data_IF_908572627134
#
_entry.id   IF_908572627134
#
_cell.length_a   1.000
_cell.length_b   1.000
_cell.length_c   1.000
_cell.angle_alpha   90.00
_cell.angle_beta   90.00
_cell.angle_gamma   90.00
#
_symmetry.space_group_name_H-M   'P 1'
#
loop_
_entity.id
_entity.type
_entity.pdbx_description
1 polymer ?
#
# COMPACT_ATOMS: atom_id res chain seq x y z
N UNK A 1 -2.33 -6.86 29.73
CA UNK A 1 -3.27 -7.59 29.76
C UNK A 1 -3.60 -9.04 29.07
N UNK A 2 -3.42 -9.78 30.15
CA UNK A 2 -3.63 -11.32 28.89
C UNK A 2 -5.23 -11.59 28.97
N UNK A 3 -5.16 -12.41 27.65
CA UNK A 3 -6.52 -13.71 28.36
C UNK A 3 -6.02 -14.68 28.75
N UNK A 4 -6.84 -14.96 29.53
CA UNK A 4 -6.25 -16.38 30.08
C UNK A 4 -7.07 -17.56 29.57
N UNK A 5 -6.00 -18.78 29.62
CA UNK A 5 -6.40 -20.11 28.71
C UNK A 5 -7.87 -20.66 28.27
N UNK A 6 -8.63 -20.14 29.48
CA UNK A 6 -10.04 -20.45 29.24
C UNK A 6 -10.77 -19.59 28.11
N UNK A 7 -10.64 -18.08 28.15
CA UNK A 7 -10.65 -17.13 27.45
C UNK A 7 -10.73 -17.53 26.10
N UNK A 8 -9.50 -17.85 26.17
CA UNK A 8 -8.83 -18.12 24.91
C UNK A 8 -9.62 -18.86 24.10
N UNK A 9 -10.10 -20.16 24.85
CA UNK A 9 -10.77 -21.03 24.14
C UNK A 9 -11.99 -20.88 24.11
N UNK A 10 -12.68 -20.12 25.01
CA UNK A 10 -14.17 -20.00 24.31
C UNK A 10 -14.20 -18.66 23.08
N UNK A 11 -13.23 -18.29 23.09
CA UNK A 11 -13.49 -17.14 22.02
C UNK A 11 -13.00 -18.44 20.64
N UNK A 12 -11.88 -18.88 20.66
CA UNK A 12 -11.38 -20.10 19.31
C UNK A 12 -12.54 -20.62 19.22
N UNK A 13 -13.27 -21.47 20.30
CA UNK A 13 -14.78 -22.31 19.81
C UNK A 13 -15.74 -21.42 19.40
N UNK A 14 -15.94 -20.13 19.36
CA UNK A 14 -16.62 -19.43 18.93
C UNK A 14 -16.28 -19.24 17.16
N UNK A 15 -15.50 -18.85 17.11
CA UNK A 15 -14.60 -18.61 15.88
C UNK A 15 -15.54 -18.84 14.68
N UNK A 16 -15.60 -20.24 14.39
CA UNK A 16 -16.18 -20.43 13.13
C UNK A 16 -17.68 -20.34 12.72
N UNK A 17 -18.37 -20.23 13.78
CA UNK A 17 -19.56 -19.52 13.92
C UNK A 17 -19.95 -18.10 13.37
N UNK A 18 -19.01 -17.76 13.69
CA UNK A 18 -18.95 -16.01 13.61
C UNK A 18 -18.02 -15.60 11.95
N UNK A 19 -17.04 -16.65 11.77
CA UNK A 19 -16.65 -16.60 10.36
C UNK A 19 -17.83 -16.87 9.29
N UNK A 20 -18.82 -18.01 9.37
CA UNK A 20 -19.55 -18.54 8.76
C UNK A 20 -20.62 -17.68 8.67
N UNK A 21 -20.51 -16.75 9.42
CA UNK A 21 -22.16 -15.34 9.41
C UNK A 21 -21.33 -13.67 9.39
N UNK A 22 -19.96 -13.77 8.68
CA UNK A 22 -19.63 -12.48 8.87
C UNK A 22 -20.17 -11.37 7.98
N UNK A 23 -20.76 -11.81 7.09
CA UNK A 23 -21.86 -10.63 6.44
C UNK A 23 -22.94 -10.02 7.61
N UNK A 24 -23.55 -11.14 7.64
CA UNK A 24 -24.93 -10.73 8.86
C UNK A 24 -24.42 -10.23 9.85
N UNK A 25 -23.11 -10.58 10.32
CA UNK A 25 -22.73 -9.72 11.65
C UNK A 25 -22.52 -8.42 11.54
N UNK A 26 -22.13 -8.02 9.74
CA UNK A 26 -21.58 -6.89 9.63
C UNK A 26 -22.64 -6.16 9.32
N UNK A 27 -23.39 -6.51 8.76
CA UNK A 27 -24.82 -5.93 8.31
C UNK A 27 -25.73 -5.38 9.79
N UNK A 28 -25.81 -6.22 10.32
CA UNK A 28 -26.33 -5.96 12.10
C UNK A 28 -25.59 -4.68 12.85
N UNK A 29 -24.52 -4.98 12.61
CA UNK A 29 -23.20 -4.05 13.49
C UNK A 29 -23.74 -2.66 12.68
N UNK A 30 -23.46 -2.22 11.63
CA UNK A 30 -23.45 -1.21 10.80
C UNK A 30 -24.83 -0.39 10.89
N UNK A 31 -26.07 -1.18 10.28
CA UNK A 31 -27.40 -1.26 10.73
C UNK A 31 -27.73 -0.63 11.90
N UNK A 32 -27.82 -1.57 13.10
CA UNK A 32 -27.64 -0.39 14.55
C UNK A 32 -26.66 0.60 14.65
N UNK A 33 -25.57 0.44 14.64
CA UNK A 33 -24.57 1.87 14.79
C UNK A 33 -25.20 3.03 14.45
N UNK A 34 -25.31 2.91 13.00
CA UNK A 34 -25.46 4.12 12.29
C UNK A 34 -26.89 4.67 12.34
N UNK A 35 -28.17 3.99 12.84
CA UNK A 35 -29.13 4.23 13.32
C UNK A 35 -28.87 5.07 14.30
N UNK A 36 -28.64 4.79 15.54
CA UNK A 36 -28.04 5.21 16.76
C UNK A 36 -27.30 5.82 16.94
N UNK A 37 -26.07 6.33 16.29
CA UNK A 37 -25.42 7.05 15.86
C UNK A 37 -25.00 7.86 14.28
N UNK A 38 -26.01 8.35 14.15
CA UNK A 38 -25.78 8.83 12.24
C UNK A 38 -24.87 10.04 12.07
N UNK A 39 -24.27 10.66 13.01
CA UNK A 39 -22.82 11.64 13.06
C UNK A 39 -21.89 10.21 12.77
N UNK A 40 -21.58 8.97 12.28
CA UNK A 40 -20.63 8.19 12.28
C UNK A 40 -20.60 7.88 11.12
N UNK A 41 -21.84 8.47 10.05
CA UNK A 41 -21.47 8.66 8.40
C UNK A 41 -20.81 9.33 7.55
N UNK A 42 -20.22 10.71 8.54
CA UNK A 42 -18.85 11.22 8.34
C UNK A 42 -17.60 10.55 7.90
N UNK A 43 -17.41 9.34 8.63
CA UNK A 43 -16.59 8.50 8.82
C UNK A 43 -16.40 7.49 7.95
N UNK A 44 -17.56 6.57 7.69
CA UNK A 44 -17.78 5.72 6.68
C UNK A 44 -18.29 5.98 5.60
N UNK A 45 -17.35 5.17 4.53
CA UNK A 45 -17.61 5.18 3.41
C UNK A 45 -19.09 4.58 2.94
N UNK A 46 -20.01 5.09 2.36
CA UNK A 46 -21.62 4.61 2.38
C UNK A 46 -21.61 3.77 0.99
N UNK A 47 -20.33 3.52 -0.01
CA UNK A 47 -20.29 2.90 -1.21
C UNK A 47 -19.55 1.35 -0.92
N UNK A 48 -19.06 1.72 0.27
CA UNK A 48 -18.40 -0.01 0.69
C UNK A 48 -19.29 -0.18 1.65
N UNK A 49 -19.79 0.27 2.30
CA UNK A 49 -21.23 -0.33 2.75
C UNK A 49 -22.34 -1.09 2.32
N UNK A 50 -22.39 -0.25 1.13
CA UNK A 50 -23.82 -0.57 -0.20
C UNK A 50 -22.84 -2.16 -0.99
N UNK A 51 -21.43 -2.19 -0.69
CA UNK A 51 -20.84 -3.67 -0.96
C UNK A 51 -20.52 -4.53 -0.79
N UNK A 52 -20.61 -3.84 0.68
CA UNK A 52 -20.12 -5.36 1.57
C UNK A 52 -18.38 -5.25 1.59
N UNK A 53 -17.37 -4.46 0.98
CA UNK A 53 -15.86 -4.90 1.70
C UNK A 53 -15.26 -4.43 2.98
N UNK A 54 -16.37 -2.91 3.20
CA UNK A 54 -15.43 -3.06 4.00
C UNK A 54 -16.07 -3.24 5.67
N UNK A 55 -17.56 -3.92 5.73
CA UNK A 55 -18.12 -4.71 6.66
C UNK A 55 -17.18 -5.65 6.53
N UNK A 56 -16.66 -6.76 5.98
CA UNK A 56 -15.94 -7.82 6.04
C UNK A 56 -14.69 -7.79 6.37
N UNK A 57 -13.89 -6.29 6.31
CA UNK A 57 -12.89 -6.37 6.60
C UNK A 57 -12.04 -5.95 8.13
N UNK A 58 -13.62 -5.30 9.37
CA UNK A 58 -13.39 -4.93 10.74
C UNK A 58 -13.40 -6.47 11.05
N UNK A 59 -14.68 -7.49 10.59
CA UNK A 59 -14.99 -8.19 11.60
C UNK A 59 -13.75 -9.15 11.52
N UNK A 60 -12.64 -9.51 9.90
CA UNK A 60 -11.74 -10.50 9.58
C UNK A 60 -10.51 -9.54 10.56
N UNK A 61 -10.46 -8.70 11.21
CA UNK A 61 -9.14 -8.48 11.51
C UNK A 61 -9.53 -8.68 13.19
N UNK A 62 -10.53 -8.75 13.72
CA UNK A 62 -11.19 -9.20 14.84
C UNK A 62 -10.87 -11.02 15.16
N UNK A 63 -11.13 -11.14 14.17
CA UNK A 63 -10.98 -12.81 14.27
C UNK A 63 -9.96 -12.98 13.01
N UNK A 64 -8.73 -12.73 12.77
CA UNK A 64 -7.93 -12.63 12.84
C UNK A 64 -6.74 -12.75 13.86
N UNK A 65 -7.45 -11.32 14.61
CA UNK A 65 -6.32 -10.90 15.63
C UNK A 65 -6.63 -12.28 16.77
N UNK A 66 -7.92 -12.82 16.89
CA UNK A 66 -8.41 -13.77 17.36
C UNK A 66 -7.80 -15.02 17.63
N UNK A 67 -7.58 -15.24 16.57
CA UNK A 67 -6.70 -16.20 15.94
C UNK A 67 -5.53 -16.71 16.16
N UNK A 68 -4.47 -15.46 16.10
CA UNK A 68 -3.42 -15.16 16.33
C UNK A 68 -2.91 -14.56 17.44
N UNK A 69 -3.73 -14.87 18.58
CA UNK A 69 -3.44 -14.05 19.99
C UNK A 69 -2.27 -14.42 20.50
N UNK A 70 -1.57 -15.26 19.76
CA UNK A 70 0.19 -15.66 20.53
C UNK A 70 1.17 -15.04 19.55
N UNK A 71 0.91 -14.64 18.54
CA UNK A 71 1.64 -14.41 17.28
C UNK A 71 1.45 -13.17 16.59
N UNK A 72 1.07 -11.54 17.63
CA UNK A 72 0.90 -10.66 17.67
C UNK A 72 2.16 -10.03 16.48
N UNK A 73 3.04 -10.39 16.28
CA UNK A 73 4.15 -10.08 16.05
C UNK A 73 3.74 -9.62 13.88
N UNK A 74 3.11 -10.81 13.47
CA UNK A 74 2.79 -10.97 12.11
C UNK A 74 1.47 -9.77 11.68
N UNK A 75 0.88 -9.03 12.70
CA UNK A 75 -0.16 -8.52 12.57
C UNK A 75 0.71 -6.81 12.95
N UNK A 76 1.85 -6.74 13.02
CA UNK A 76 2.15 -5.25 13.80
C UNK A 76 2.17 -4.10 12.22
N UNK A 77 2.44 -5.09 10.76
CA UNK A 77 2.26 -4.29 9.84
C UNK A 77 0.37 -3.67 9.16
N UNK A 78 0.00 -4.69 9.41
CA UNK A 78 -1.14 -4.32 9.39
C UNK A 78 -1.86 -3.19 9.96
N UNK A 79 -1.70 -3.65 11.64
CA UNK A 79 -2.28 -2.77 12.56
C UNK A 79 -1.52 -0.66 12.37
N UNK A 80 0.20 -1.32 11.97
CA UNK A 80 0.41 0.16 11.52
C UNK A 80 -0.26 0.96 10.29
N UNK A 81 -0.98 0.19 9.61
CA UNK A 81 -1.50 0.39 8.34
C UNK A 81 -3.14 1.03 8.72
N UNK A 82 -3.59 0.46 9.63
CA UNK A 82 -5.33 0.58 10.25
C UNK A 82 -4.55 2.05 11.43
N UNK A 83 -3.63 2.02 12.30
CA UNK A 83 -3.54 3.44 13.13
C UNK A 83 -2.97 4.58 12.17
N UNK A 84 -2.41 4.53 11.02
CA UNK A 84 -2.39 5.55 9.67
C UNK A 84 -3.95 5.84 9.05
N UNK A 85 -4.52 5.03 9.34
CA UNK A 85 -5.57 5.62 8.23
C UNK A 85 -6.76 5.69 9.37
N UNK A 86 -6.71 5.32 10.20
CA UNK A 86 -7.71 5.81 11.34
C UNK A 86 -7.11 7.38 11.63
N UNK A 87 -6.12 7.71 12.41
CA UNK A 87 -5.68 9.15 12.18
C UNK A 87 -5.97 9.84 11.16
N UNK A 88 -5.67 9.71 9.52
CA UNK A 88 -6.13 10.46 8.69
C UNK A 88 -8.13 10.59 8.04
N UNK A 89 -8.71 9.61 9.35
CA UNK A 89 -9.99 9.91 9.63
C UNK A 89 -10.56 10.53 10.69
N UNK A 90 -9.54 11.39 11.60
CA UNK A 90 -9.76 11.44 12.99
C UNK A 90 -10.72 11.11 13.78
N UNK A 91 -10.04 9.58 13.68
CA UNK A 91 -11.27 8.33 15.26
C UNK A 91 -10.33 8.79 16.17
N UNK A 92 -10.91 8.76 17.19
CA UNK A 92 -10.47 8.98 18.92
C UNK A 92 -10.58 7.63 19.53
N UNK A 93 -10.12 7.89 20.82
CA UNK A 93 -10.37 6.99 21.38
C UNK A 93 -11.68 6.34 22.32
N UNK A 94 -12.72 7.87 22.15
CA UNK A 94 -13.88 7.40 22.45
C UNK A 94 -14.83 6.42 21.45
N UNK A 95 -14.47 6.60 19.97
CA UNK A 95 -14.97 6.15 18.74
C UNK A 95 -15.21 4.35 19.60
N UNK A 96 -14.03 3.58 19.60
CA UNK A 96 -13.83 2.47 19.98
C UNK A 96 -14.87 2.03 21.07
N UNK A 97 -15.58 2.76 21.80
CA UNK A 97 -16.10 2.21 22.80
C UNK A 97 -17.75 1.82 22.13
N UNK A 98 -18.17 3.13 21.03
CA UNK A 98 -18.86 2.72 20.34
C UNK A 98 -19.01 1.47 19.79
N UNK A 99 -18.28 1.31 18.51
CA UNK A 99 -17.82 0.13 17.68
C UNK A 99 -17.61 -1.19 18.61
N UNK A 100 -17.27 -0.99 20.26
CA UNK A 100 -17.34 -2.40 20.83
C UNK A 100 -18.92 -2.81 21.27
N UNK A 101 -19.93 -1.52 21.64
CA UNK A 101 -21.38 -1.57 22.16
C UNK A 101 -22.15 -2.72 21.02
N UNK A 102 -21.64 -2.15 19.61
CA UNK A 102 -22.61 -2.42 18.72
C UNK A 102 -22.14 -3.94 17.77
N UNK A 103 -20.52 -4.35 17.79
CA UNK A 103 -19.77 -5.33 17.10
C UNK A 103 -20.21 -6.45 18.06
N UNK A 104 -20.06 -6.19 19.95
CA UNK A 104 -20.91 -7.53 20.69
C UNK A 104 -22.14 -8.05 20.96
N UNK A 105 -22.77 -6.86 20.48
CA UNK A 105 -24.36 -7.08 20.51
C UNK A 105 -24.39 -7.61 19.03
N UNK A 106 -24.05 -7.36 17.56
CA UNK A 106 -24.14 -8.16 16.44
C UNK A 106 -23.56 -9.70 16.51
N UNK A 107 -22.54 -9.65 17.34
CA UNK A 107 -22.32 -11.50 17.85
C UNK A 107 -23.08 -11.88 18.82
N UNK A 108 -23.89 -11.41 19.78
CA UNK A 108 -24.73 -12.00 20.71
C UNK A 108 -26.00 -12.23 19.42
N UNK A 109 -26.35 -11.76 18.76
CA UNK A 109 -27.53 -11.43 17.32
C UNK A 109 -27.47 -13.27 17.08
N UNK A 110 -25.83 -13.13 16.75
CA UNK A 110 -25.45 -14.56 15.12
C UNK A 110 -25.31 -15.53 16.07
N UNK A 111 -24.38 -15.70 17.73
CA UNK A 111 -24.28 -16.69 18.48
C UNK A 111 -25.87 -17.03 19.13
N UNK A 112 -26.07 -16.31 19.44
CA UNK A 112 -27.61 -16.70 19.89
C UNK A 112 -27.52 -17.47 21.45
N UNK A 113 -27.82 -18.18 21.53
CA UNK A 113 -27.67 -19.09 23.26
C UNK A 113 -26.32 -19.46 23.24
N UNK A 114 -25.31 -19.68 22.36
CA UNK A 114 -24.15 -19.93 22.40
C UNK A 114 -23.08 -18.72 22.97
N UNK A 115 -23.79 -17.08 23.12
CA UNK A 115 -23.38 -15.93 23.63
C UNK A 115 -23.71 -16.33 25.19
N UNK A 116 -22.83 -17.02 25.64
CA UNK A 116 -22.94 -17.01 27.33
C UNK A 116 -22.36 -15.48 28.02
N UNK A 117 -22.61 -15.28 29.16
CA UNK A 117 -22.11 -14.67 29.84
C UNK A 117 -20.66 -14.19 29.85
N UNK A 118 -19.72 -15.33 30.17
CA UNK A 118 -18.61 -15.67 29.91
C UNK A 118 -17.98 -15.75 28.41
N UNK A 119 -18.67 -16.21 27.62
CA UNK A 119 -18.25 -15.51 25.86
C UNK A 119 -18.11 -14.21 25.60
N UNK A 120 -19.02 -13.70 26.27
CA UNK A 120 -19.28 -12.18 25.97
C UNK A 120 -17.99 -11.89 26.52
N UNK A 121 -17.70 -11.64 27.96
CA UNK A 121 -16.79 -11.02 28.12
C UNK A 121 -14.98 -11.37 27.91
N UNK A 122 -15.07 -12.84 27.20
CA UNK A 122 -13.66 -13.21 26.87
C UNK A 122 -13.64 -11.91 25.39
N UNK A 123 -14.84 -12.09 24.68
CA UNK A 123 -14.76 -11.06 23.18
C UNK A 123 -14.63 -9.81 23.25
N UNK A 124 -15.23 -9.25 24.51
CA UNK A 124 -15.15 -7.83 24.87
C UNK A 124 -13.42 -7.81 25.70
N UNK A 125 -12.71 -8.56 26.08
CA UNK A 125 -11.82 -8.73 26.68
C UNK A 125 -10.32 -8.56 25.66
N UNK A 126 -10.79 -9.24 24.74
CA UNK A 126 -10.11 -9.62 23.41
C UNK A 126 -9.94 -8.16 22.37
N UNK A 127 -11.23 -7.75 22.36
CA UNK A 127 -11.67 -6.90 21.60
C UNK A 127 -10.84 -5.31 22.39
N UNK A 128 -10.90 -4.95 23.55
CA UNK A 128 -10.03 -3.73 23.94
C UNK A 128 -8.87 -4.22 24.28
N UNK A 129 -8.18 -5.25 24.29
CA UNK A 129 -6.46 -5.46 23.96
C UNK A 129 -6.37 -5.27 22.39
N UNK A 130 -6.92 -5.51 21.54
CA UNK A 130 -6.55 -4.71 20.43
C UNK A 130 -6.67 -3.35 20.36
N UNK A 131 -8.00 -2.48 20.64
CA UNK A 131 -7.90 -1.11 20.64
C UNK A 131 -7.72 -0.60 21.63
N UNK A 132 -6.60 -1.13 22.77
CA UNK A 132 -5.76 -0.09 23.28
C UNK A 132 -4.23 -0.29 22.71
N UNK A 133 -4.29 -1.37 21.78
CA UNK A 133 -2.72 -1.20 21.22
C UNK A 133 -2.57 -0.09 19.99
N UNK A 134 -4.31 -0.15 19.13
CA UNK A 134 -4.23 0.66 18.28
C UNK A 134 -4.30 2.18 18.80
N UNK A 135 -5.35 2.76 19.81
CA UNK A 135 -5.50 3.79 20.61
C UNK A 135 -4.00 4.49 20.72
N UNK A 136 -2.91 3.16 21.67
CA UNK A 136 -1.76 3.52 21.96
C UNK A 136 -0.85 3.95 20.53
N UNK A 137 -1.28 3.19 19.81
CA UNK A 137 0.08 3.71 18.46
C UNK A 137 -0.71 4.89 18.22
N UNK A 138 -1.78 5.35 17.70
CA UNK A 138 -2.97 6.63 17.19
C UNK A 138 -2.45 7.48 17.94
N UNK A 139 -2.29 7.59 19.34
CA UNK A 139 -1.94 8.89 20.47
C UNK A 139 -0.44 9.10 19.84
N UNK A 140 0.74 8.74 19.38
CA UNK A 140 1.81 8.49 19.27
C UNK A 140 1.97 9.33 17.53
N UNK A 141 1.33 8.81 16.99
CA UNK A 141 0.61 9.17 15.28
C UNK A 141 0.78 10.62 15.83
N UNK A 142 -0.29 10.82 16.21
CA UNK A 142 -1.07 12.18 16.38
C UNK A 142 -0.40 13.09 17.41
N UNK A 143 0.42 12.64 18.14
CA UNK A 143 1.81 13.56 18.61
C UNK A 143 2.89 13.94 17.49
N UNK A 144 2.99 12.85 16.54
CA UNK A 144 4.48 12.80 15.43
C UNK A 144 3.54 13.83 14.24
N UNK A 145 2.42 14.09 14.28
CA UNK A 145 1.86 14.78 13.21
C UNK A 145 2.12 16.64 13.77
N UNK A 146 1.92 16.76 15.05
CA UNK A 146 2.52 18.33 15.51
C UNK A 146 1.15 18.69 15.82
N UNK A 147 1.23 19.86 15.95
CA UNK A 147 -0.03 21.36 15.58
C UNK A 147 -1.33 20.78 15.02
N UNK A 148 -1.21 20.09 13.90
CA UNK A 148 -2.29 20.02 13.13
C UNK A 148 -3.16 19.02 13.52
N UNK A 149 -3.90 18.58 13.90
CA UNK A 149 -4.92 17.50 14.13
C UNK A 149 -6.47 17.85 13.85
N UNK A 150 -7.10 17.22 13.29
CA UNK A 150 -8.31 17.10 12.45
C UNK A 150 -7.98 17.95 11.11
N UNK A 151 -9.07 18.52 10.58
CA UNK A 151 -9.76 19.43 9.05
C UNK A 151 -8.49 20.62 8.92
N UNK A 152 -8.12 20.95 8.07
CA UNK A 152 -7.43 22.48 7.76
C UNK A 152 -7.77 22.74 6.43
N UNK A 153 -8.29 23.89 6.50
CA UNK A 153 -8.51 24.73 4.92
C UNK A 153 -7.79 24.93 3.70
N UNK A 154 -7.81 24.53 3.02
CA UNK A 154 -6.98 24.46 1.40
C UNK A 154 -7.69 25.08 0.46
N UNK A 155 -7.20 26.50 -0.34
CA UNK A 155 -7.90 26.69 -1.01
C UNK A 155 -7.19 26.41 -2.73
N UNK A 156 -7.90 25.86 -3.48
CA UNK A 156 -7.54 25.26 -4.98
C UNK A 156 -7.04 26.21 -5.81
N UNK A 157 -5.64 26.46 -5.92
CA UNK A 157 -4.89 27.44 -6.11
C UNK A 157 -4.87 26.85 -7.91
N UNK A 158 -4.54 25.79 -8.04
CA UNK A 158 -4.52 25.32 -9.32
C UNK A 158 -5.01 24.23 -9.77
N UNK A 159 -5.97 23.92 -10.96
CA UNK A 159 -6.57 22.93 -11.34
C UNK A 159 -5.53 21.99 -12.57
N UNK A 160 -5.45 21.19 -12.85
CA UNK A 160 -4.74 20.81 -13.90
C UNK A 160 -5.31 19.29 -14.69
N UNK A 161 -5.60 19.19 -15.95
CA UNK A 161 -5.78 17.97 -16.42
C UNK A 161 -4.40 16.77 -16.78
N UNK A 162 -4.24 16.00 -16.55
CA UNK A 162 -2.75 15.11 -16.75
C UNK A 162 -2.79 13.85 -17.42
N UNK A 163 -4.41 13.93 -17.60
CA UNK A 163 -5.16 12.51 -18.60
C UNK A 163 -6.88 12.53 -18.57
N UNK A 164 -7.21 12.01 -19.71
CA UNK A 164 -8.47 12.16 -20.04
C UNK A 164 -9.41 12.01 -18.67
N UNK A 165 -9.30 11.45 -17.56
CA UNK A 165 -9.79 11.15 -16.35
C UNK A 165 -9.20 11.61 -15.45
N UNK A 166 -8.39 12.14 -15.14
CA UNK A 166 -7.32 12.73 -13.94
C UNK A 166 -6.78 14.48 -14.04
N UNK A 167 -6.99 14.64 -12.87
CA UNK A 167 -7.22 16.11 -11.81
C UNK A 167 -6.04 16.17 -11.36
N UNK A 168 -4.94 17.06 -11.38
CA UNK A 168 -3.61 17.38 -9.91
C UNK A 168 -4.75 18.20 -10.01
N UNK A 169 -4.82 18.35 -8.37
CA UNK A 169 -4.92 20.06 -7.45
C UNK A 169 -4.40 20.54 -6.55
N UNK A 170 -3.47 21.68 -6.89
CA UNK A 170 -2.67 22.50 -6.18
C UNK A 170 -3.24 23.05 -4.71
N UNK A 171 -2.98 22.56 -3.78
CA UNK A 171 -3.70 23.18 -2.74
C UNK A 171 -3.00 23.81 -1.26
N UNK A 172 -3.48 25.37 -1.68
CA UNK A 172 -2.64 26.27 -0.40
C UNK A 172 -3.30 26.45 0.40
N UNK A 173 -3.09 26.57 1.72
CA UNK A 173 -3.60 26.60 3.34
C UNK A 173 -4.11 28.18 3.42
N UNK A 174 -5.13 27.53 3.53
CA UNK A 174 -5.95 29.75 3.88
C UNK A 174 -5.95 30.34 4.90
N UNK A 175 -5.25 29.54 6.04
CA UNK A 175 -4.80 30.60 7.16
C UNK A 175 -3.43 31.04 7.21
N UNK A 176 -2.64 30.85 5.29
CA UNK A 176 -1.45 31.22 5.24
C UNK A 176 -0.25 30.44 5.79
N UNK A 177 -0.22 29.51 6.72
CA UNK A 177 0.53 29.25 7.48
C UNK A 177 1.06 27.88 7.21
N UNK A 178 3.09 27.49 6.81
CA UNK A 178 3.79 26.77 6.27
C UNK A 178 2.96 25.38 6.66
N UNK A 179 3.24 24.40 5.76
CA UNK A 179 3.01 23.12 6.09
C UNK A 179 4.12 21.96 6.19
N UNK A 180 3.34 21.13 7.15
CA UNK A 180 4.81 20.31 7.36
C UNK A 180 5.49 19.66 6.49
N UNK A 181 6.49 19.09 6.53
CA UNK A 181 7.06 18.01 5.66
C UNK A 181 6.05 17.00 6.08
N UNK A 182 6.03 15.83 4.69
CA UNK A 182 5.62 14.79 4.50
C UNK A 182 6.99 13.62 4.19
N UNK A 183 6.91 12.20 4.49
CA UNK A 183 7.67 11.06 3.38
C UNK A 183 7.47 10.97 1.89
N UNK A 184 8.01 11.17 0.67
CA UNK A 184 7.04 10.67 -0.36
C UNK A 184 6.39 9.42 -0.56
N UNK A 185 5.42 9.11 -1.05
CA UNK A 185 4.33 8.51 -0.44
C UNK A 185 3.58 8.46 -0.12
N UNK A 186 3.35 9.06 1.25
CA UNK A 186 2.43 9.20 2.29
C UNK A 186 1.34 9.94 1.61
N UNK A 187 -0.40 10.25 2.19
CA UNK A 187 -1.35 10.45 1.52
C UNK A 187 -1.84 11.59 2.56
N UNK A 188 -3.23 12.70 2.13
CA UNK A 188 -3.98 13.05 2.80
C UNK A 188 -5.15 13.00 2.51
N UNK A 189 -6.11 12.44 3.56
CA UNK A 189 -7.90 12.59 3.40
C UNK A 189 -8.25 13.78 3.06
N UNK A 190 -8.78 13.90 2.15
CA UNK A 190 -9.49 15.41 1.75
C UNK A 190 -11.18 14.89 1.85
N UNK A 191 -11.66 15.86 2.62
CA UNK A 191 -13.05 15.72 3.28
C UNK A 191 -14.41 17.05 1.99
N UNK A 192 -15.28 16.47 1.91
CA UNK A 192 -16.19 17.52 1.40
C UNK A 192 -17.49 17.15 1.74
N UNK A 193 -18.25 18.12 1.51
CA UNK A 193 -19.64 17.82 2.03
C UNK A 193 -20.63 17.15 1.10
N UNK A 194 -21.26 16.38 1.51
CA UNK A 194 -22.15 15.90 0.34
C UNK A 194 -23.66 16.39 0.57
N UNK A 195 -24.14 17.76 -0.01
CA UNK A 195 -25.63 18.85 0.53
C UNK A 195 -26.91 17.63 0.71
N UNK A 196 -26.98 16.99 -0.64
CA UNK A 196 -27.83 16.52 -0.74
C UNK A 196 -28.40 15.01 0.75
N UNK A 197 -27.50 14.32 1.05
CA UNK A 197 -27.37 13.49 2.28
C UNK A 197 -27.24 14.11 3.44
N UNK A 198 -26.58 15.50 3.70
CA UNK A 198 -26.17 16.17 4.99
C UNK A 198 -25.38 15.96 5.64
N UNK A 199 -24.17 14.80 5.10
CA UNK A 199 -23.25 14.31 5.71
C UNK A 199 -21.84 14.97 4.81
N UNK A 200 -20.56 14.08 5.93
CA UNK A 200 -19.23 14.68 5.32
C UNK A 200 -18.72 12.99 4.39
N UNK A 201 -17.91 13.22 3.24
CA UNK A 201 -17.41 12.13 2.96
C UNK A 201 -15.65 12.65 2.37
N UNK A 202 -15.01 11.42 3.39
CA UNK A 202 -13.56 11.90 3.01
C UNK A 202 -12.86 10.73 2.35
N UNK A 203 -11.95 11.03 1.30
CA UNK A 203 -11.24 10.35 0.63
C UNK A 203 -9.49 10.17 0.97
N UNK A 204 -8.90 9.34 0.92
CA UNK A 204 -7.32 9.46 1.05
C UNK A 204 -7.16 9.44 -0.54
N UNK A 205 -5.92 10.85 -0.53
CA UNK A 205 -5.15 10.82 -2.04
C UNK A 205 -3.67 10.98 -1.93
N UNK A 206 -3.21 10.30 -2.60
CA UNK A 206 -1.67 10.11 -2.16
C UNK A 206 -1.28 11.22 -2.82
N UNK A 207 -0.14 12.32 -1.20
CA UNK A 207 0.32 13.41 -2.20
C UNK A 207 1.20 13.20 -3.45
N UNK A 208 1.10 14.22 -4.71
CA UNK A 208 1.49 13.57 -6.00
C UNK A 208 3.03 14.71 -5.92
N UNK A 209 3.09 15.43 -5.16
CA UNK A 209 4.73 16.13 -5.58
C UNK A 209 5.54 15.85 -4.64
N UNK A 210 6.60 16.50 -4.55
CA UNK A 210 7.83 16.83 -3.35
C UNK A 210 7.22 17.19 -2.10
N UNK A 211 7.68 17.45 -1.14
CA UNK A 211 7.57 18.06 0.16
C UNK A 211 7.61 19.14 -0.01
N UNK A 212 6.65 20.38 -0.05
CA UNK A 212 7.09 21.53 -0.49
C UNK A 212 6.14 22.18 1.24
N UNK A 213 6.57 23.83 1.33
CA UNK A 213 6.14 24.12 2.58
C UNK A 213 4.54 25.48 2.18
N UNK A 214 4.30 25.29 0.94
CA UNK A 214 3.62 26.24 0.34
C UNK A 214 2.16 25.66 -0.30
N UNK A 215 2.05 24.67 -0.72
CA UNK A 215 1.22 23.77 -1.42
C UNK A 215 1.69 22.65 -0.99
N UNK A 216 0.49 21.49 -1.74
CA UNK A 216 0.45 20.38 -1.13
C UNK A 216 -0.31 19.77 -2.43
N UNK A 217 0.25 18.82 -3.52
CA UNK A 217 -0.67 18.38 -4.67
C UNK A 217 -1.42 16.96 -4.04
N UNK A 218 -2.47 17.00 -4.48
CA UNK A 218 -3.64 15.89 -4.61
C UNK A 218 -3.68 15.40 -5.99
N UNK A 219 -3.62 14.59 -6.88
CA UNK A 219 -3.93 13.74 -8.11
C UNK A 219 -5.06 12.49 -8.15
N UNK A 220 -6.59 13.46 -8.92
CA UNK A 220 -7.73 12.55 -8.45
C UNK A 220 -8.02 12.26 -10.17
N UNK A 221 -8.09 10.44 -9.84
CA UNK A 221 -8.75 10.39 -11.17
C UNK A 221 -10.48 10.05 -11.27
N UNK A 222 -11.52 9.99 -12.02
CA UNK A 222 -12.33 10.07 -12.03
C UNK A 222 -13.10 8.43 -11.71
N UNK A 223 -13.91 8.48 -10.95
CA UNK A 223 -14.06 6.94 -10.69
C UNK A 223 -15.82 6.95 -11.68
N UNK A 224 -16.14 6.28 -12.89
CA UNK A 224 -17.20 6.22 -13.27
C UNK A 224 -17.72 5.42 -12.77
N UNK A 225 -17.70 4.32 -11.62
CA UNK A 225 -17.96 3.43 -11.40
C UNK A 225 -17.83 2.18 -12.42
N UNK A 226 -18.71 0.87 -12.08
CA UNK A 226 -18.53 -0.31 -12.69
C UNK A 226 -19.88 -0.21 -13.56
N UNK A 227 -19.72 -0.56 -14.98
CA UNK A 227 -20.63 -1.01 -16.64
C UNK A 227 -20.33 -2.16 -16.59
N UNK A 228 -21.31 -2.85 -15.90
CA UNK A 228 -21.33 -4.18 -15.74
C UNK A 228 -21.60 -4.86 -17.22
N UNK A 229 -20.32 -5.18 -17.89
CA UNK A 229 -20.35 -5.75 -19.36
C UNK A 229 -20.14 -7.06 -19.32
N UNK A 230 -21.41 -7.50 -20.21
CA UNK A 230 -21.44 -9.03 -20.00
C UNK A 230 -19.90 -9.85 -20.49
N UNK A 231 -19.54 -10.55 -19.40
CA UNK A 231 -18.87 -11.57 -19.51
C UNK A 231 -18.82 -12.80 -18.22
N UNK A 232 -19.01 -11.87 -17.44
CA UNK A 232 -19.58 -12.95 -15.85
C UNK A 232 -18.30 -13.20 -14.98
N UNK A 233 -17.64 -13.02 -14.22
CA UNK A 233 -17.76 -12.87 -12.84
C UNK A 233 -17.01 -11.44 -12.13
N UNK A 234 -17.68 -11.28 -10.90
CA UNK A 234 -17.38 -10.47 -10.22
C UNK A 234 -18.90 -11.14 -9.04
N UNK A 235 -18.31 -11.58 -7.99
CA UNK A 235 -19.36 -12.01 -7.37
C UNK A 235 -19.85 -11.19 -6.13
N UNK A 236 -20.97 -10.04 -6.24
CA UNK A 236 -21.40 -9.68 -5.14
C UNK A 236 -22.00 -8.10 -5.18
N UNK A 237 -22.74 -7.13 -5.32
CA UNK A 237 -23.10 -6.02 -5.30
C UNK A 237 -23.10 -5.50 -6.96
N UNK A 238 -24.42 -4.88 -6.66
CA UNK A 238 -25.41 -4.38 -8.17
C UNK A 238 -23.94 -3.22 -8.67
N UNK A 239 -24.30 -2.69 -10.18
CA UNK A 239 -23.73 -1.87 -10.30
C UNK A 239 -23.37 -0.45 -9.45
N UNK A 240 -21.81 -0.65 -9.70
CA UNK A 240 -21.36 0.29 -8.55
C UNK A 240 -21.48 1.93 -9.35
N UNK A 241 -22.23 2.54 -8.33
CA UNK A 241 -22.40 3.79 -8.70
C UNK A 241 -21.24 4.47 -8.74
N UNK A 242 -20.93 5.82 -9.56
CA UNK A 242 -19.70 6.63 -9.55
C UNK A 242 -19.60 6.61 -8.81
N UNK A 243 -18.17 7.08 -8.34
CA UNK A 243 -17.06 7.41 -7.06
C UNK A 243 -17.86 9.16 -6.58
N UNK A 244 -18.49 9.41 -5.44
CA UNK A 244 -18.77 10.34 -4.97
C UNK A 244 -17.95 11.39 -5.55
N UNK A 245 -16.98 11.37 -3.81
CA UNK A 245 -15.93 12.25 -3.90
C UNK A 245 -14.88 12.95 -4.92
N UNK A 246 -14.64 11.84 -6.08
CA UNK A 246 -13.80 11.93 -7.17
C UNK A 246 -14.32 12.74 -8.16
N UNK A 247 -15.72 12.66 -8.61
CA UNK A 247 -16.95 13.45 -9.23
C UNK A 247 -16.89 14.58 -8.74
N UNK A 248 -17.29 14.59 -7.78
CA UNK A 248 -17.59 16.19 -6.72
C UNK A 248 -16.53 16.94 -6.86
N UNK A 249 -15.24 16.63 -6.78
CA UNK A 249 -13.57 17.17 -7.05
C UNK A 249 -13.78 17.38 -8.29
N UNK A 250 -14.11 16.73 -9.10
CA UNK A 250 -13.37 17.41 -10.82
C UNK A 250 -14.78 18.18 -11.58
N UNK A 251 -16.26 17.56 -11.15
CA UNK A 251 -17.04 18.45 -11.72
C UNK A 251 -17.17 19.78 -10.66
N UNK A 252 -17.32 20.03 -9.48
CA UNK A 252 -17.48 20.96 -8.81
C UNK A 252 -16.92 21.88 -8.11
N UNK A 253 -15.11 21.55 -8.21
CA UNK A 253 -14.57 21.95 -7.55
C UNK A 253 -13.45 23.08 -8.53
N UNK A 254 -13.57 24.33 -8.82
CA UNK A 254 -12.38 24.72 -9.10
C UNK A 254 -11.71 25.76 -8.40
N UNK A 255 -10.78 26.54 -9.46
CA UNK A 255 -9.81 27.07 -8.56
C UNK A 255 -10.41 28.42 -8.32
N UNK A 256 -10.09 28.79 -6.53
CA UNK A 256 -10.41 29.57 -5.86
C UNK A 256 -11.40 28.87 -4.52
N UNK A 257 -11.54 27.50 -4.59
CA UNK A 257 -13.05 26.81 -4.16
C UNK A 257 -11.96 26.16 -2.92
N UNK A 258 -12.75 25.98 -1.87
CA UNK A 258 -11.93 25.17 -0.50
C UNK A 258 -12.15 24.15 -0.38
N UNK A 259 -11.30 23.39 -0.25
CA UNK A 259 -11.64 21.92 0.78
C UNK A 259 -10.48 21.85 1.85
N UNK A 260 -11.41 20.74 2.48
CA UNK A 260 -10.08 20.25 4.03
C UNK A 260 -9.72 19.15 3.80
N UNK A 261 -8.38 19.27 4.54
CA UNK A 261 -7.19 18.43 4.72
C UNK A 261 -7.20 17.71 5.98
N UNK A 262 -6.52 16.43 5.92
CA UNK A 262 -6.05 16.00 6.95
C UNK A 262 -4.64 16.47 6.98
N UNK A 263 -3.39 16.62 8.33
CA UNK A 263 -2.28 16.23 8.34
C UNK A 263 -1.81 14.83 7.26
N UNK A 264 -0.54 15.11 6.63
CA UNK A 264 -0.15 13.90 6.01
C UNK A 264 -0.10 12.12 6.80
N UNK A 265 -0.38 11.42 6.41
CA UNK A 265 -0.46 9.92 7.00
C UNK A 265 0.00 8.86 5.65
N UNK A 266 0.45 7.70 6.16
CA UNK A 266 0.57 6.28 5.70
C UNK A 266 1.86 5.83 5.72
N UNK A 267 2.43 4.50 5.51
CA UNK A 267 3.50 3.75 6.08
C UNK A 267 4.34 3.35 4.62
N UNK A 268 3.68 3.68 3.63
CA UNK A 268 4.08 3.62 2.50
C UNK A 268 4.74 5.24 2.05
N UNK A 269 6.37 4.75 1.74
CA UNK A 269 6.91 5.84 1.42
C UNK A 269 8.26 5.93 1.77
N UNK A 270 8.94 6.09 0.50
CA UNK A 270 10.64 6.07 -0.09
C UNK A 270 10.85 7.13 1.16
N UNK A 271 11.88 6.43 1.98
CA UNK A 271 13.13 6.91 3.14
C UNK A 271 14.00 7.23 2.50
N UNK A 272 13.79 8.88 2.82
CA UNK A 272 14.98 9.84 2.50
C UNK A 272 15.71 9.98 3.69
N UNK A 273 16.44 9.73 4.85
CA UNK A 273 17.02 9.58 5.56
C UNK A 273 17.85 8.46 5.13
N UNK A 274 17.80 7.41 4.20
CA UNK A 274 18.66 6.38 3.86
C UNK A 274 19.63 7.33 2.42
N UNK A 275 20.49 7.39 2.83
CA UNK A 275 21.11 8.65 1.52
C UNK A 275 21.80 7.52 0.86
N UNK A 276 21.55 6.14 0.63
CA UNK A 276 22.46 5.38 -0.14
C UNK A 276 22.00 5.44 -1.62
N UNK A 277 22.39 5.16 -2.39
CA UNK A 277 22.41 4.73 -4.31
C UNK A 277 22.08 3.71 -4.57
N UNK A 278 20.89 2.86 -3.70
CA UNK A 278 20.48 1.64 -3.81
C UNK A 278 19.67 2.24 -4.64
N UNK A 279 19.23 1.23 -6.23
CA UNK A 279 18.55 1.91 -7.06
C UNK A 279 17.00 1.33 -6.81
N UNK A 280 15.82 2.25 -6.81
CA UNK A 280 14.43 2.12 -6.72
C UNK A 280 13.62 2.11 -8.51
N UNK A 281 12.83 1.22 -8.08
CA UNK A 281 12.00 0.68 -9.15
C UNK A 281 10.45 1.05 -8.93
N UNK A 282 10.05 2.10 -9.39
CA UNK A 282 9.41 2.69 -9.82
C UNK A 282 7.41 1.95 -10.10
N UNK A 283 6.95 0.74 -9.86
CA UNK A 283 6.15 0.15 -10.60
C UNK A 283 4.37 0.49 -10.67
N UNK A 284 3.73 1.33 -11.79
CA UNK A 284 2.70 1.83 -11.45
C UNK A 284 1.89 1.43 -12.43
N UNK A 285 0.17 1.89 -11.98
CA UNK A 285 -0.59 1.65 -13.00
C UNK A 285 -2.05 2.52 -13.31
N UNK A 286 -2.05 3.18 -13.66
CA UNK A 286 -3.41 4.15 -13.85
C UNK A 286 -2.75 4.84 -12.80
N UNK A 287 -3.84 5.43 -12.00
CA UNK A 287 -3.88 6.76 -10.82
C UNK A 287 -2.86 6.19 -9.40
N UNK A 288 -2.26 4.79 -9.85
CA UNK A 288 -1.19 4.55 -8.42
C UNK A 288 0.16 4.90 -9.10
N UNK A 289 0.29 5.37 -10.18
CA UNK A 289 1.42 6.75 -10.48
C UNK A 289 1.34 8.10 -9.64
N UNK A 290 0.64 8.55 -8.73
CA UNK A 290 0.66 9.70 -7.86
C UNK A 290 1.52 9.71 -6.97
N UNK A 291 1.52 8.29 -6.14
CA UNK A 291 3.02 8.29 -5.45
C UNK A 291 4.13 8.02 -5.69
N UNK A 292 4.10 7.43 -6.62
CA UNK A 292 5.85 7.06 -7.32
C UNK A 292 6.16 8.85 -8.27
N UNK A 293 4.72 9.79 -8.34
CA UNK A 293 5.58 10.90 -8.91
C UNK A 293 6.09 11.54 -7.69
N UNK A 294 5.56 11.76 -6.35
CA UNK A 294 5.86 12.04 -5.26
C UNK A 294 7.58 11.82 -5.23
N UNK A 295 7.77 10.47 -4.88
CA UNK A 295 8.83 9.69 -4.67
C UNK A 295 10.10 10.47 -6.04
N UNK A 296 9.86 10.32 -7.11
CA UNK A 296 10.45 10.82 -8.68
C UNK A 296 10.81 12.40 -8.25
N UNK A 297 10.09 13.01 -7.99
CA UNK A 297 10.20 14.75 -7.59
C UNK A 297 11.41 15.00 -6.34
N UNK A 298 11.03 13.82 -5.38
CA UNK A 298 11.69 14.06 -4.28
C UNK A 298 13.46 13.51 -4.44
N UNK A 299 13.07 12.20 -4.93
CA UNK A 299 14.64 11.40 -5.50
C UNK A 299 15.48 12.77 -6.26
N UNK A 300 14.46 13.13 -7.46
CA UNK A 300 15.13 13.81 -8.63
C UNK A 300 16.00 15.12 -7.88
N UNK A 301 15.53 15.67 -6.73
CA UNK A 301 15.41 17.30 -6.37
C UNK A 301 16.84 16.87 -5.22
N UNK A 302 16.81 15.78 -4.31
CA UNK A 302 17.55 15.43 -3.56
C UNK A 302 18.70 14.21 -3.59
N UNK A 303 18.71 13.33 -4.30
CA UNK A 303 19.57 12.09 -4.84
C UNK A 303 19.31 12.15 -6.36
N UNK A 304 20.12 13.40 -6.74
CA UNK A 304 20.07 12.52 -8.36
C UNK A 304 20.83 12.11 -8.86
N UNK A 305 21.81 11.69 -8.40
CA UNK A 305 23.01 10.58 -8.90
C UNK A 305 21.90 8.80 -8.24
N UNK A 306 21.14 8.70 -7.19
CA UNK A 306 20.10 7.61 -7.16
C UNK A 306 19.84 6.93 -8.56
N UNK A 307 19.82 5.71 -8.85
CA UNK A 307 19.37 5.60 -9.95
C UNK A 307 17.76 4.77 -9.88
N UNK A 308 17.26 5.12 -10.63
CA UNK A 308 15.56 4.80 -10.72
C UNK A 308 15.06 4.54 -11.58
N UNK A 309 14.25 3.55 -12.18
CA UNK A 309 13.46 2.67 -12.89
C UNK A 309 12.11 3.26 -12.59
N UNK A 310 11.75 4.10 -13.63
CA UNK A 310 9.84 4.08 -14.22
C UNK A 310 9.21 3.11 -14.81
N UNK A 311 8.29 2.47 -14.30
CA UNK A 311 7.53 1.50 -15.04
C UNK A 311 6.15 1.68 -14.97
N UNK A 312 5.12 2.26 -15.83
CA UNK A 312 4.00 2.76 -15.43
C UNK A 312 3.27 2.28 -16.83
N UNK A 313 2.08 1.68 -16.67
CA UNK A 313 0.96 1.19 -17.27
C UNK A 313 -0.09 2.31 -17.28
N UNK A 314 -0.41 2.67 -18.88
CA UNK A 314 -1.95 3.33 -18.98
C UNK A 314 -2.71 2.80 -19.73
N UNK A 315 -4.00 3.25 -19.72
CA UNK A 315 -5.22 2.31 -20.83
C UNK A 315 -4.71 3.51 -21.75
N UNK A 316 -4.76 4.57 -21.95
CA UNK A 316 -4.64 5.78 -23.00
C UNK A 316 -3.43 6.68 -22.85
N UNK A 317 -3.66 8.16 -22.34
CA UNK A 317 -2.69 9.15 -22.13
C UNK A 317 -2.26 8.67 -20.59
N UNK A 318 -1.34 8.79 -20.39
CA UNK A 318 0.07 8.80 -19.59
C UNK A 318 -0.26 10.42 -18.61
N UNK A 319 -0.30 10.02 -17.91
CA UNK A 319 -0.61 11.37 -16.79
C UNK A 319 0.92 11.14 -16.01
N UNK A 320 1.26 13.28 -15.78
CA UNK A 320 2.51 13.59 -15.52
C UNK A 320 3.59 12.93 -17.11
N UNK A 321 3.22 12.85 -18.49
CA UNK A 321 3.95 12.47 -18.95
C UNK A 321 5.15 13.50 -19.22
N UNK A 322 4.72 14.95 -19.92
CA UNK A 322 5.80 15.13 -20.11
C UNK A 322 6.74 15.95 -18.94
N UNK A 323 6.56 15.66 -17.78
CA UNK A 323 7.38 15.73 -16.74
C UNK A 323 8.47 15.08 -16.35
N UNK A 324 7.81 13.47 -16.29
CA UNK A 324 8.81 12.67 -16.83
C UNK A 324 9.62 12.32 -17.36
N UNK A 325 9.27 12.83 -18.71
CA UNK A 325 10.06 12.83 -20.27
C UNK A 325 11.12 13.80 -19.36
N UNK A 326 10.99 15.13 -19.11
CA UNK A 326 12.01 16.10 -18.74
C UNK A 326 13.02 16.03 -17.75
N UNK A 327 12.35 15.12 -16.52
CA UNK A 327 12.94 14.41 -15.51
C UNK A 327 14.35 13.36 -16.01
N UNK A 328 13.91 12.33 -17.49
CA UNK A 328 14.34 11.37 -17.81
C UNK A 328 15.83 12.29 -18.80
N UNK A 329 15.09 13.17 -19.37
CA UNK A 329 16.43 14.23 -20.42
C UNK A 329 17.59 14.83 -19.19
N UNK A 330 17.04 14.85 -17.98
CA UNK A 330 18.07 15.46 -17.10
C UNK A 330 18.92 14.48 -16.24
N UNK A 331 18.61 12.74 -16.34
CA UNK A 331 19.09 12.27 -16.01
C UNK A 331 19.51 10.68 -16.58
N UNK A 332 20.66 10.62 -16.70
CA UNK A 332 21.38 9.36 -16.74
C UNK A 332 21.23 8.37 -16.72
N UNK A 333 20.95 7.92 -15.29
CA UNK A 333 20.33 6.99 -14.56
C UNK A 333 18.94 6.83 -14.52
N UNK A 334 18.30 7.25 -15.31
CA UNK A 334 16.81 7.09 -15.58
C UNK A 334 16.57 6.03 -16.30
N UNK A 335 15.77 5.50 -15.94
CA UNK A 335 15.25 4.36 -17.03
C UNK A 335 13.46 4.31 -17.04
N UNK A 336 12.84 4.06 -18.06
CA UNK A 336 11.58 4.36 -18.44
C UNK A 336 10.92 2.85 -19.06
N UNK A 337 9.88 2.99 -18.58
CA UNK A 337 9.00 2.01 -19.81
C UNK A 337 7.57 2.22 -19.51
N UNK A 338 6.84 2.77 -20.64
CA UNK A 338 6.00 3.00 -20.60
C UNK A 338 4.93 1.73 -21.29
N UNK A 339 3.61 0.89 -21.01
CA UNK A 339 2.99 0.24 -21.48
C UNK A 339 1.75 1.05 -21.69
N UNK A 340 1.06 0.32 -22.68
CA UNK A 340 -0.23 1.40 -23.31
C UNK A 340 -1.04 -0.20 -23.50
N UNK A 341 -2.61 0.08 -23.07
CA UNK A 341 -2.93 -0.93 -23.40
C UNK A 341 -4.61 -0.64 -24.96
N UNK A 342 -4.09 0.61 -24.93
CA UNK A 342 -5.16 1.25 -25.70
C UNK A 342 -4.03 2.81 -27.10
N UNK A 343 -3.49 2.09 -28.02
CA UNK A 343 -3.00 3.56 -28.52
C UNK A 343 -3.49 3.99 -29.48
N UNK A 344 -3.25 5.44 -29.34
CA UNK A 344 -4.03 6.78 -29.84
C UNK A 344 -3.15 6.61 -31.90
N UNK A 345 -3.68 7.22 -32.91
CA UNK A 345 -3.06 7.31 -33.84
C UNK A 345 -1.72 8.41 -34.22
N UNK A 346 -1.85 9.22 -32.42
CA UNK A 346 -0.51 10.26 -32.52
C UNK A 346 0.40 9.83 -31.39
N UNK A 347 0.05 7.87 -31.12
CA UNK A 347 1.04 7.27 -30.60
C UNK A 347 2.57 6.96 -31.35
N UNK A 348 3.47 6.61 -30.82
CA UNK A 348 4.71 6.48 -31.92
C UNK A 348 5.59 5.86 -30.62
N UNK A 349 6.01 4.52 -31.11
CA UNK A 349 6.46 3.47 -30.44
C UNK A 349 8.00 4.20 -29.91
N UNK A 350 8.71 4.36 -28.67
CA UNK A 350 9.73 4.04 -28.16
C UNK A 350 9.65 5.79 -27.81
N UNK A 351 8.81 6.43 -28.42
CA UNK A 351 8.56 8.31 -28.07
C UNK A 351 7.72 8.02 -26.83
N UNK A 352 5.97 7.57 -27.45
CA UNK A 352 4.99 7.89 -27.15
C UNK A 352 4.26 6.81 -25.56
N UNK A 353 5.07 5.66 -25.90
CA UNK A 353 4.84 4.09 -25.65
C UNK A 353 6.33 3.20 -26.01
N UNK A 354 6.41 1.96 -24.55
CA UNK A 354 7.61 0.90 -24.92
C UNK A 354 6.79 -0.32 -25.57
N UNK A 355 6.03 -0.28 -24.51
CA UNK A 355 4.98 -1.58 -25.06
C UNK A 355 3.71 -1.55 -24.91
N UNK A 356 3.06 -1.90 -26.17
CA UNK A 356 1.31 -2.35 -26.39
C UNK A 356 0.99 -3.13 -25.31
N UNK A 357 1.11 -3.71 -24.72
CA UNK A 357 0.15 -4.44 -23.59
C UNK A 357 0.06 -4.00 -22.10
N UNK A 358 -0.44 -4.34 -21.15
CA UNK A 358 -0.63 -4.14 -20.07
C UNK A 358 0.72 -4.54 -19.35
N UNK A 359 0.66 -3.42 -18.27
CA UNK A 359 2.29 -3.87 -17.52
C UNK A 359 2.60 -5.32 -17.54
N UNK A 360 3.90 -5.92 -17.72
CA UNK A 360 4.17 -7.42 -18.20
C UNK A 360 5.72 -7.01 -17.75
N UNK A 361 6.86 -7.32 -16.58
CA UNK A 361 7.70 -7.58 -16.41
C UNK A 361 8.97 -8.30 -17.01
N UNK A 362 8.26 -9.37 -18.01
CA UNK A 362 8.83 -10.31 -18.26
C UNK A 362 9.36 -9.52 -19.71
N UNK A 363 8.40 -8.35 -20.00
CA UNK A 363 9.05 -7.51 -21.36
C UNK A 363 9.59 -6.41 -20.86
N UNK A 364 10.26 -5.66 -19.40
CA UNK A 364 10.88 -5.08 -19.25
C UNK A 364 12.84 -5.40 -19.67
N UNK A 365 13.14 -5.25 -19.88
CA UNK A 365 14.60 -5.18 -19.65
C UNK A 365 15.06 -5.71 -18.31
N UNK A 366 16.32 -6.48 -17.94
CA UNK A 366 16.66 -7.50 -16.61
C UNK A 366 17.53 -6.51 -15.56
N UNK A 367 17.69 -5.51 -16.66
CA UNK A 367 18.97 -4.02 -16.26
C UNK A 367 18.18 -3.22 -15.60
N UNK A 368 16.96 -2.73 -16.35
CA UNK A 368 16.12 -1.89 -15.97
C UNK A 368 15.66 -2.33 -14.66
N UNK A 369 15.31 -3.62 -14.46
CA UNK A 369 14.83 -3.98 -12.79
C UNK A 369 15.86 -4.34 -11.82
N UNK A 370 16.90 -3.76 -12.16
CA UNK A 370 18.25 -4.02 -11.61
C UNK A 370 17.84 -5.29 -10.32
N UNK A 371 17.39 -6.34 -10.76
CA UNK A 371 17.39 -7.73 -10.76
C UNK A 371 18.53 -8.22 -9.66
N UNK A 372 19.92 -8.15 -10.56
CA UNK A 372 20.83 -8.51 -9.91
C UNK A 372 21.68 -7.65 -8.53
N UNK A 373 21.15 -6.28 -8.37
CA UNK A 373 21.64 -5.53 -7.56
C UNK A 373 20.69 -6.23 -6.18
N UNK A 374 21.84 -6.78 -5.16
CA UNK A 374 20.81 -7.63 -3.98
C UNK A 374 19.88 -6.26 -3.06
N UNK A 375 20.02 -5.10 -2.92
CA UNK A 375 19.40 -3.87 -1.98
C UNK A 375 18.36 -3.50 -2.70
N UNK A 376 18.08 -3.76 -3.87
CA UNK A 376 17.14 -3.12 -5.14
C UNK A 376 15.94 -2.76 -4.15
N UNK A 377 15.07 -1.61 -4.17
CA UNK A 377 13.75 -1.57 -3.37
C UNK A 377 12.81 -1.21 -4.47
N UNK A 378 11.03 -1.97 -4.61
CA UNK A 378 10.47 -1.80 -5.46
C UNK A 378 9.01 -1.10 -4.90
N UNK A 379 9.00 -0.35 -5.41
CA UNK A 379 7.85 0.34 -4.99
C UNK A 379 6.38 0.20 -6.03
N UNK A 380 5.26 -0.35 -5.48
CA UNK A 380 4.39 -0.85 -6.11
C UNK A 380 2.78 -0.19 -6.07
N UNK A 381 2.20 0.52 -6.94
CA UNK A 381 0.70 0.85 -6.84
C UNK A 381 -0.03 0.63 -7.84
N UNK A 382 -1.37 0.39 -7.74
CA UNK A 382 -2.12 -0.04 -8.73
C UNK A 382 -3.63 -0.74 -8.40
N UNK A 383 -4.24 -1.47 -9.12
CA UNK A 383 -5.06 -2.45 -8.98
C UNK A 383 -4.76 -3.61 -8.39
N UNK A 384 -5.22 -3.95 -7.39
CA UNK A 384 -5.00 -5.37 -6.14
C UNK A 384 -4.88 -6.25 -7.37
N UNK A 385 -5.44 -7.07 -8.30
CA UNK A 385 -4.52 -7.81 -9.02
C UNK A 385 -3.39 -7.33 -9.97
N UNK A 386 -3.06 -6.31 -10.54
CA UNK A 386 -2.00 -5.85 -11.11
C UNK A 386 -0.78 -5.64 -10.07
N UNK A 387 -1.13 -5.58 -8.97
CA UNK A 387 0.01 -5.82 -7.63
C UNK A 387 0.53 -6.88 -7.41
N UNK A 388 -0.58 -7.88 -7.79
CA UNK A 388 -0.58 -9.28 -6.73
C UNK A 388 0.64 -9.87 -8.73
N UNK A 389 0.31 -9.67 -9.48
CA UNK A 389 1.19 -9.85 -11.08
C UNK A 389 2.85 -9.83 -10.80
N UNK A 390 2.40 -8.19 -10.53
CA UNK A 390 4.10 -7.55 -10.41
C UNK A 390 5.08 -8.41 -9.17
N UNK A 391 3.77 -8.54 -7.72
CA UNK A 391 4.97 -9.59 -6.91
C UNK A 391 4.97 -11.02 -6.98
N UNK A 392 4.34 -11.47 -7.89
CA UNK A 392 4.52 -12.68 -8.06
C UNK A 392 5.81 -12.81 -9.31
N UNK A 393 5.81 -11.95 -10.61
CA UNK A 393 6.86 -11.88 -10.62
C UNK A 393 8.26 -11.83 -10.12
N UNK A 394 8.41 -10.83 -9.22
CA UNK A 394 9.57 -10.45 -8.05
C UNK A 394 10.03 -11.56 -7.80
N UNK A 395 9.52 -12.02 -7.06
CA UNK A 395 9.29 -13.25 -6.39
C UNK A 395 10.08 -14.74 -7.06
N UNK A 396 9.67 -14.85 -8.41
CA UNK A 396 10.28 -15.72 -9.36
C UNK A 396 11.14 -15.73 -9.98
N UNK A 397 11.97 -14.02 -9.70
CA UNK A 397 13.37 -13.77 -9.68
C UNK A 397 14.00 -13.72 -8.38
N UNK A 398 13.46 -14.09 -7.55
CA UNK A 398 13.82 -13.85 -6.08
C UNK A 398 13.95 -12.30 -5.43
N UNK A 399 13.21 -12.28 -5.53
CA UNK A 399 13.03 -10.85 -5.20
C UNK A 399 12.61 -10.75 -3.31
N UNK A 400 13.21 -10.89 -2.61
CA UNK A 400 12.80 -10.78 -1.20
C UNK A 400 11.68 -10.04 -0.75
N UNK A 401 10.85 -9.99 -0.15
CA UNK A 401 9.09 -9.58 0.21
C UNK A 401 9.37 -8.26 1.02
N UNK A 402 10.57 -8.29 1.45
CA UNK A 402 10.74 -7.08 2.37
C UNK A 402 11.33 -5.47 1.86
N UNK A 403 11.45 -5.99 0.24
CA UNK A 403 12.50 -5.03 -0.59
C UNK A 403 11.29 -4.72 -1.85
N UNK A 404 9.75 -5.36 -1.45
CA UNK A 404 8.45 -5.11 -2.03
C UNK A 404 7.65 -4.08 -1.19
N UNK A 405 7.48 -2.75 -1.61
CA UNK A 405 6.95 -1.94 -0.95
C UNK A 405 5.12 -1.73 -1.48
N UNK A 406 4.31 -1.94 -1.29
CA UNK A 406 2.88 -1.62 -1.70
C UNK A 406 1.92 -0.63 -1.20
N UNK A 407 1.22 -0.19 -1.91
CA UNK A 407 0.20 1.26 -1.84
C UNK A 407 -1.22 0.26 -2.08
N UNK A 408 -1.93 0.47 -1.46
CA UNK A 408 -3.77 -0.40 -1.76
C UNK A 408 -4.82 1.12 -1.36
N UNK A 409 -4.95 1.17 -3.02
CA UNK A 409 -6.48 2.56 -2.78
C UNK A 409 -8.04 1.91 -2.73
N UNK A 410 -8.01 1.02 -1.88
CA UNK A 410 -8.65 0.28 -1.70
C UNK A 410 -9.10 0.30 -0.25
N UNK A 411 -10.14 -0.51 0.39
CA UNK A 411 -10.71 -0.69 1.77
C UNK A 411 -10.68 -2.25 1.75
N UNK A 412 -9.35 -2.66 2.61
CA UNK A 412 -9.04 -4.25 2.88
C UNK A 412 -7.46 -4.34 2.90
N UNK A 413 -6.77 -5.66 3.08
CA UNK A 413 -5.55 -6.23 3.15
C UNK A 413 -5.82 -6.82 1.58
N UNK A 414 -4.35 -6.83 0.69
CA UNK A 414 -4.15 -7.68 -0.39
C UNK A 414 -4.25 -9.14 0.64
N UNK A 415 -5.09 -9.71 0.26
CA UNK A 415 -4.75 -11.34 1.12
C UNK A 415 -4.37 -11.77 -0.14
N UNK A 416 -2.62 -11.36 0.06
CA UNK A 416 -1.61 -12.63 -0.72
C UNK A 416 -2.30 -14.28 0.12
N UNK A 417 -3.08 -14.74 -0.65
CA UNK A 417 -3.05 -16.20 -1.03
C UNK A 417 -1.68 -16.88 -0.78
N UNK A 418 -0.69 -16.50 -0.51
CA UNK A 418 0.51 -16.86 -0.30
C UNK A 418 0.15 -17.65 1.38
N UNK A 419 0.48 -19.00 0.73
CA UNK A 419 0.35 -20.01 1.74
C UNK A 419 0.41 -19.61 2.87
N UNK A 420 -0.08 -19.88 4.14
CA UNK A 420 0.30 -20.99 5.21
C UNK A 420 1.62 -21.40 5.55
N UNK A 421 2.63 -20.28 5.40
CA UNK A 421 3.95 -21.22 5.16
C UNK A 421 5.15 -20.34 6.35
N UNK A 422 4.88 -21.43 7.43
CA UNK A 422 6.43 -21.67 7.97
C UNK A 422 7.49 -20.59 8.65
N UNK A 423 6.33 -19.54 9.48
CA UNK A 423 7.79 -19.34 10.28
C UNK A 423 8.53 -20.50 11.22
N UNK A 424 8.79 -21.72 10.75
CA UNK A 424 9.73 -22.66 12.00
C UNK A 424 10.94 -21.59 12.26
N UNK A 425 10.81 -21.36 13.25
CA UNK A 425 12.18 -20.63 14.38
C UNK A 425 13.56 -21.32 13.72
N UNK A 426 13.91 -21.01 13.21
CA UNK A 426 15.37 -21.37 13.33
C UNK A 426 15.48 -22.43 14.91
N UNK A 427 16.01 -23.49 15.10
CA UNK A 427 16.28 -23.91 15.64
C UNK A 427 17.61 -24.78 15.10
N UNK A 428 18.71 -23.84 15.68
CA UNK A 428 20.00 -24.96 15.09
C UNK A 428 19.70 -26.73 15.07
N UNK A 429 20.36 -27.36 14.05
CA UNK A 429 20.32 -28.36 13.62
C UNK A 429 20.99 -28.94 12.01
N UNK A 430 22.01 -29.54 12.60
CA UNK A 430 22.80 -30.49 11.64
C UNK A 430 22.81 -30.52 10.03
N UNK A 431 24.19 -30.42 9.95
CA UNK A 431 24.46 -30.49 8.14
C UNK A 431 24.10 -32.01 8.35
N UNK A 432 23.68 -32.34 6.50
CA UNK A 432 23.49 -33.98 6.28
C UNK A 432 24.59 -34.24 5.60
N UNK A 433 25.19 -35.34 6.77
CA UNK A 433 26.40 -35.91 6.38
C UNK A 433 26.07 -37.32 6.77
N UNK A 434 25.52 -38.62 6.59
CA UNK A 434 25.20 -39.37 6.86
C UNK A 434 26.01 -40.49 6.25
N UNK A 435 27.56 -40.54 6.80
CA UNK A 435 28.35 -41.66 6.29
C UNK A 435 28.95 -42.08 7.84
N UNK A 436 28.30 -43.99 7.66
CA UNK A 436 28.36 -44.83 8.87
C UNK A 436 30.13 -45.18 8.73
N UNK A 437 30.48 -45.34 10.12
CA UNK A 437 31.86 -45.92 10.49
C UNK A 437 31.80 -46.61 11.17
N UNK A 438 32.34 -48.37 10.34
CA UNK A 438 32.69 -49.31 11.34
C UNK A 438 34.30 -49.94 10.54
N UNK A 439 35.27 -50.50 10.81
CA UNK A 439 36.46 -50.16 10.96
C UNK A 439 37.00 -51.24 10.29
N UNK A 440 38.47 -50.83 10.37
CA UNK A 440 39.56 -51.75 10.29
C UNK A 440 40.17 -51.85 8.80
N UNK A 441 41.49 -51.61 8.64
CA UNK A 441 42.93 -52.03 8.06
C UNK A 441 43.57 -51.12 7.23
N UNK A 442 44.90 -50.75 7.33
CA UNK A 442 46.04 -50.66 6.96
C UNK A 442 46.64 -51.56 5.64
N UNK A 443 47.22 -51.65 5.17
CA UNK A 443 48.49 -50.42 4.75
C UNK A 443 48.88 -50.13 3.41
N UNK A 444 48.91 -49.24 2.87
CA UNK A 444 50.57 -48.65 2.03
C UNK A 444 50.68 -48.37 0.66
N UNK A 445 51.35 -47.60 0.01
CA UNK A 445 52.49 -47.29 -1.47
C UNK A 445 52.11 -46.36 -1.69
N UNK A 446 53.09 -45.30 -1.90
CA UNK A 446 54.25 -43.96 -2.64
C UNK A 446 53.32 -44.34 -4.19
N UNK A 447 53.53 -43.14 -4.79
CA UNK A 447 54.70 -42.36 -5.33
C UNK A 447 54.46 -40.81 -5.93
N UNK A 448 55.43 -40.02 -5.97
CA UNK A 448 55.88 -39.12 -7.30
C UNK A 448 55.03 -38.74 -8.11
N UNK A 449 54.83 -37.56 -9.05
CA UNK A 449 55.97 -36.96 -9.50
C UNK A 449 55.21 -35.74 -10.43
N UNK A 450 56.48 -34.86 -10.02
CA UNK A 450 56.57 -33.11 -10.53
C UNK A 450 56.66 -32.86 -11.99
N UNK A 451 56.31 -31.59 -11.86
CA UNK A 451 56.98 -30.31 -13.24
C UNK A 451 56.16 -30.43 -14.64
N UNK A 452 56.28 -29.44 -15.41
CA UNK A 452 56.46 -28.27 -15.31
C UNK A 452 56.01 -27.11 -16.56
N UNK A 453 55.86 -26.00 -16.44
CA UNK A 453 55.34 -24.63 -17.33
C UNK A 453 56.83 -25.22 -18.15
N UNK A 454 56.47 -23.92 -19.51
CA UNK A 454 57.29 -22.70 -19.78
C UNK A 454 56.36 -21.97 -20.62
N UNK A 455 56.92 -20.83 -20.54
CA UNK A 455 56.82 -19.57 -21.00
C UNK A 455 57.29 -18.92 -22.49
N UNK A 456 56.56 -17.84 -22.61
CA UNK A 456 56.99 -16.93 -23.98
C UNK A 456 56.38 -16.88 -24.76
N UNK A 457 55.74 -15.05 -25.56
CA UNK A 457 56.02 -14.64 -25.68
C UNK A 457 55.24 -13.19 -26.72
N UNK A 458 54.48 -12.19 -25.47
CA UNK A 458 55.58 -11.18 -25.89
C UNK A 458 54.79 -10.06 -27.28
N UNK A 459 54.86 -8.53 -26.66
CA UNK A 459 54.61 -7.45 -27.74
C UNK A 459 52.97 -7.32 -27.62
N UNK A 460 53.16 -5.75 -27.45
CA UNK A 460 53.44 -4.22 -28.06
C UNK A 460 51.84 -3.67 -28.58
N UNK A 461 51.24 -2.70 -28.10
CA UNK A 461 51.35 -1.54 -27.33
C UNK A 461 50.41 -0.28 -27.53
N UNK A 462 50.32 1.01 -26.80
CA UNK A 462 50.64 2.07 -26.84
C UNK A 462 49.22 2.71 -26.57
N UNK A 463 49.41 3.38 -25.26
CA UNK A 463 48.59 4.55 -24.94
C UNK A 463 49.53 5.93 -25.59
N UNK A 464 48.51 7.24 -25.62
CA UNK A 464 49.24 8.78 -25.42
C UNK A 464 48.51 9.13 -24.88
N UNK A 465 48.60 10.12 -23.74
CA UNK A 465 48.37 11.41 -23.18
C UNK A 465 47.20 12.23 -22.68
N UNK A 466 47.32 13.50 -22.21
CA UNK A 466 46.48 14.38 -21.96
C UNK A 466 47.24 15.69 -22.71
N UNK A 467 45.77 16.50 -21.76
CA UNK A 467 45.97 18.03 -22.02
C UNK A 467 45.27 18.91 -23.19
N UNK A 468 44.15 19.71 -22.42
CA UNK A 468 43.38 20.95 -22.75
C UNK A 468 42.61 21.25 -21.75
#
# INVERSE_FOLDING_TARGET
MALSYQQTRLIRGTIPALTDHGERITTIFYRNMLRDHPELNDYFNTVNQANGRQPRALTAVILSYANNINHITELIPKMERMCHKHCSLGIKPEHYAIVEKYLIAAFAEVLGPAMTPQVREAWTKAYWMLAKMLIGREAQLYRDFGKWQGYRKFRIEKKVEESDDIYSFYLVPVDGKRLPPFQPGQYVSVQVSIAEKGYLQCRQYSLSDAPRPDYYRVTVKRDEGLHMTRNGRYLGGGALNPGVVSNLLIDMKDEGDIVELTHPAGEFYLDMANTSNVPIVLISAGVGVTPMMSILNTVSERQPHRPVSWIHGSRRSVPFYDQVRRIARNRPNFRSNIFKTHLAESDVYGVTYDHDFRVDLAKVDRDDLYLCHGATEYYICGPEQFMLEMAEYLKSKQVDSGRMHFELFSTGDMEFKVDTLSIISSTSGGCPGGYSAAPSSAPSINSTTERKCPSSGASSGQCPFSAA
#
